data_IF_726205935118
#
_entry.id   IF_726205935118
#
_cell.length_a   1.000
_cell.length_b   1.000
_cell.length_c   1.000
_cell.angle_alpha   90.00
_cell.angle_beta   90.00
_cell.angle_gamma   90.00
#
_symmetry.space_group_name_H-M   'P 1'
#
loop_
_entity.id
_entity.type
_entity.pdbx_description
1 polymer ?
#
# COMPACT_ATOMS: atom_id res chain seq x y z
N UNK A 1 -0.91 -39.49 16.78
CA UNK A 1 -0.29 -38.92 15.98
C UNK A 1 -0.38 -38.10 14.57
N UNK A 2 -1.66 -37.43 15.01
CA UNK A 2 -2.17 -37.25 13.78
C UNK A 2 -1.53 -35.31 13.56
N UNK A 3 -1.47 -35.03 12.19
CA UNK A 3 -0.47 -33.98 11.54
C UNK A 3 -1.91 -32.94 10.67
N UNK A 4 -2.28 -31.98 11.92
CA UNK A 4 -2.86 -30.95 11.92
C UNK A 4 -2.26 -30.14 10.61
N UNK A 5 -2.70 -29.91 8.72
CA UNK A 5 -2.59 -29.29 7.59
C UNK A 5 -3.56 -28.05 7.46
N UNK A 6 -2.88 -27.06 8.29
CA UNK A 6 -3.70 -25.65 8.30
C UNK A 6 -3.06 -25.49 6.91
N UNK A 7 -4.27 -25.63 6.05
CA UNK A 7 -4.37 -25.17 4.51
C UNK A 7 -4.39 -23.25 4.52
N UNK A 8 -3.77 -22.65 4.19
CA UNK A 8 -4.30 -20.67 4.13
C UNK A 8 -4.55 -20.59 2.77
N UNK A 9 -6.17 -20.41 3.15
CA UNK A 9 -7.08 -20.17 2.07
C UNK A 9 -6.44 -18.18 1.41
N UNK A 10 -6.00 -18.41 0.10
CA UNK A 10 -5.67 -17.10 -0.26
C UNK A 10 -6.92 -16.33 -0.77
N UNK A 11 -7.76 -15.45 -0.29
CA UNK A 11 -8.94 -15.17 -0.94
C UNK A 11 -8.65 -13.73 -1.95
N UNK A 12 -8.57 -14.74 -3.19
CA UNK A 12 -8.48 -13.61 -4.45
C UNK A 12 -10.38 -13.05 -4.48
N UNK A 13 -9.45 -11.65 -4.79
CA UNK A 13 -10.49 -10.52 -4.92
C UNK A 13 -10.87 -10.72 -6.72
N UNK A 14 -12.46 -11.28 -7.12
CA UNK A 14 -12.81 -11.62 -8.31
C UNK A 14 -13.79 -10.64 -8.73
N UNK A 15 -13.15 -9.63 -9.75
CA UNK A 15 -13.43 -8.19 -10.70
C UNK A 15 -14.97 -9.24 -11.45
N UNK A 16 -15.75 -8.46 -10.69
CA UNK A 16 -17.03 -9.03 -11.97
C UNK A 16 -17.45 -7.41 -12.74
N UNK A 17 -16.86 -8.41 -13.74
CA UNK A 17 -17.33 -7.26 -15.80
C UNK A 17 -18.49 -7.14 -15.78
N UNK A 18 -19.23 -5.85 -15.55
CA UNK A 18 -20.27 -5.03 -16.25
C UNK A 18 -20.85 -5.77 -17.37
N UNK A 19 -21.76 -6.29 -17.73
CA UNK A 19 -22.27 -6.52 -19.29
C UNK A 19 -23.28 -4.85 -19.72
N UNK A 20 -22.80 -4.80 -20.74
CA UNK A 20 -23.48 -3.21 -21.27
C UNK A 20 -24.62 -3.97 -21.84
N UNK A 21 -25.58 -3.10 -21.75
CA UNK A 21 -27.42 -3.16 -22.58
C UNK A 21 -27.31 -2.78 -23.94
N UNK A 22 -27.85 -3.32 -25.12
CA UNK A 22 -27.34 -2.59 -26.24
C UNK A 22 -28.43 -1.60 -26.19
N UNK A 23 -28.67 0.11 -26.71
CA UNK A 23 -29.15 0.52 -27.29
C UNK A 23 -29.56 0.49 -29.09
N UNK A 24 -30.92 -0.02 -28.95
CA UNK A 24 -31.58 0.38 -30.44
C UNK A 24 -31.75 1.30 -31.36
N UNK A 25 -31.06 1.34 -32.43
CA UNK A 25 -30.61 2.71 -33.20
C UNK A 25 -32.08 3.29 -34.04
N UNK A 26 -31.62 3.98 -34.45
CA UNK A 26 -32.66 4.26 -35.46
C UNK A 26 -31.45 5.91 -36.43
N UNK A 27 -31.86 5.27 -37.96
CA UNK A 27 -30.92 5.76 -38.96
C UNK A 27 -31.68 7.01 -39.58
N UNK A 28 -30.74 8.00 -40.45
CA UNK A 28 -30.91 8.63 -41.51
C UNK A 28 -29.66 9.20 -41.31
N UNK A 29 -28.42 9.81 -42.76
CA UNK A 29 -28.58 9.41 -43.85
C UNK A 29 -27.21 9.76 -44.41
N UNK A 30 -26.63 9.38 -45.55
CA UNK A 30 -25.79 9.19 -46.37
C UNK A 30 -24.76 10.72 -46.53
N UNK A 31 -23.95 11.17 -46.44
CA UNK A 31 -22.76 11.49 -47.72
C UNK A 31 -21.39 11.58 -47.46
N UNK A 32 -21.04 11.09 -48.19
CA UNK A 32 -19.15 10.73 -48.82
C UNK A 32 -18.60 12.27 -49.18
N UNK A 33 -17.26 11.94 -48.32
CA UNK A 33 -16.16 12.96 -49.03
C UNK A 33 -14.93 11.87 -48.51
N UNK A 34 -14.74 11.26 -49.53
CA UNK A 34 -12.92 10.55 -48.90
C UNK A 34 -11.80 11.69 -49.41
N UNK A 35 -11.07 11.65 -48.40
CA UNK A 35 -9.69 12.34 -48.92
C UNK A 35 -8.50 10.82 -47.83
N UNK A 36 -7.80 10.54 -48.98
CA UNK A 36 -7.09 9.28 -49.06
C UNK A 36 -5.16 9.77 -49.15
N UNK A 37 -4.65 10.15 -48.22
CA UNK A 37 -2.82 9.24 -48.57
C UNK A 37 -2.19 10.98 -49.31
N UNK A 38 -0.84 10.86 -48.94
CA UNK A 38 0.04 9.96 -48.74
C UNK A 38 1.82 10.28 -47.83
N UNK A 39 2.56 8.98 -48.00
CA UNK A 39 4.06 9.01 -47.78
C UNK A 39 4.64 9.74 -47.44
N UNK A 40 5.56 8.45 -46.97
CA UNK A 40 6.96 8.44 -45.79
C UNK A 40 8.48 9.17 -46.51
N UNK A 41 9.43 9.71 -46.17
CA UNK A 41 10.58 9.47 -46.22
C UNK A 41 11.79 9.27 -45.06
N UNK A 42 12.57 8.89 -44.92
CA UNK A 42 13.71 8.28 -44.42
C UNK A 42 14.82 8.61 -45.59
N UNK A 43 16.01 9.66 -45.07
CA UNK A 43 17.83 8.84 -45.58
C UNK A 43 18.49 8.55 -44.69
N UNK A 44 19.27 7.82 -44.37
CA UNK A 44 20.72 7.87 -43.54
C UNK A 44 22.24 8.30 -44.17
N UNK A 45 22.70 8.06 -42.87
CA UNK A 45 24.52 7.89 -43.14
C UNK A 45 25.45 9.38 -42.84
N UNK A 46 26.11 8.84 -41.52
CA UNK A 46 27.65 8.50 -41.52
C UNK A 46 28.38 9.23 -42.20
N UNK A 47 30.21 9.34 -41.49
CA UNK A 47 30.91 9.08 -40.61
C UNK A 47 31.75 10.11 -40.60
N UNK A 48 32.94 10.40 -39.07
CA UNK A 48 34.40 10.57 -38.91
C UNK A 48 34.74 11.83 -38.45
N UNK A 49 35.79 11.60 -37.31
CA UNK A 49 36.74 10.73 -37.20
C UNK A 49 37.27 11.31 -36.01
N UNK A 50 38.60 10.24 -35.27
CA UNK A 50 39.09 10.33 -34.21
C UNK A 50 40.62 10.65 -34.43
N UNK A 51 41.25 11.35 -33.69
CA UNK A 51 42.40 10.20 -33.37
C UNK A 51 43.11 10.56 -32.30
N UNK A 52 43.19 9.75 -30.89
CA UNK A 52 44.42 8.93 -30.77
C UNK A 52 45.54 9.33 -29.94
N UNK A 53 45.44 8.98 -28.63
CA UNK A 53 46.56 8.56 -27.53
C UNK A 53 47.69 9.60 -27.26
N UNK A 54 47.80 9.67 -26.10
CA UNK A 54 49.30 8.99 -25.50
C UNK A 54 49.40 9.00 -23.85
N UNK A 55 49.73 7.67 -23.46
CA UNK A 55 50.07 7.24 -22.09
C UNK A 55 51.25 8.27 -20.96
N UNK A 56 51.49 8.26 -19.99
CA UNK A 56 51.53 7.35 -18.97
C UNK A 56 51.65 7.76 -17.71
N UNK A 57 51.72 7.12 -16.55
CA UNK A 57 52.13 7.14 -15.15
C UNK A 57 52.73 8.36 -14.17
N UNK A 58 52.21 8.26 -13.20
CA UNK A 58 52.59 9.23 -11.94
C UNK A 58 51.95 8.54 -10.66
N UNK A 59 52.70 7.08 -9.81
CA UNK A 59 51.90 6.85 -8.77
C UNK A 59 52.25 7.62 -7.86
N UNK A 60 50.98 8.00 -6.58
CA UNK A 60 51.33 8.11 -5.35
C UNK A 60 50.85 7.20 -4.30
N UNK A 61 51.65 7.38 -2.98
CA UNK A 61 50.73 5.91 -2.16
C UNK A 61 49.75 6.79 -1.72
N UNK A 62 49.00 6.28 -0.97
CA UNK A 62 47.67 6.43 -0.25
C UNK A 62 48.28 7.18 1.07
N UNK A 63 48.27 8.10 1.94
CA UNK A 63 48.50 8.67 3.23
C UNK A 63 46.94 7.90 3.55
N UNK A 64 47.02 6.70 4.50
CA UNK A 64 45.89 6.09 5.50
C UNK A 64 45.22 7.70 6.04
N UNK A 65 44.03 8.34 5.76
CA UNK A 65 43.30 9.33 6.57
C UNK A 65 42.75 8.02 7.36
N UNK A 66 42.49 8.28 8.74
CA UNK A 66 42.15 6.84 9.47
C UNK A 66 40.72 8.08 9.71
N UNK A 67 38.90 7.59 9.44
CA UNK A 67 38.00 7.91 9.67
C UNK A 67 37.95 8.57 11.00
N UNK A 68 37.88 9.80 11.81
CA UNK A 68 37.38 10.38 12.56
C UNK A 68 35.95 9.90 12.62
N UNK A 69 35.84 8.99 13.73
CA UNK A 69 34.42 8.62 14.07
C UNK A 69 33.45 9.78 14.13
N UNK A 70 32.20 9.80 13.12
CA UNK A 70 31.14 10.90 13.21
C UNK A 70 30.81 10.23 14.69
N UNK A 71 30.37 11.58 15.45
CA UNK A 71 29.56 11.25 16.99
C UNK A 71 28.32 10.51 16.01
N UNK A 72 28.34 9.58 17.06
CA UNK A 72 26.88 8.23 17.00
C UNK A 72 26.00 9.42 17.40
N UNK A 73 24.69 9.34 16.56
CA UNK A 73 23.31 9.98 16.36
C UNK A 73 22.92 9.28 18.28
N UNK A 74 23.25 9.86 19.27
CA UNK A 74 22.49 9.84 20.52
C UNK A 74 21.28 9.05 20.24
N UNK A 75 21.47 7.99 20.63
CA UNK A 75 19.92 6.96 20.58
C UNK A 75 18.65 8.00 20.57
N UNK A 76 18.00 7.72 19.69
CA UNK A 76 16.61 8.49 19.46
C UNK A 76 15.87 7.84 20.66
N UNK A 77 14.95 9.10 21.21
CA UNK A 77 14.71 8.31 22.61
C UNK A 77 13.56 7.12 22.62
N UNK A 78 13.16 5.92 23.41
CA UNK A 78 12.76 4.70 23.22
C UNK A 78 11.28 5.29 22.65
N UNK A 79 10.68 4.53 21.70
CA UNK A 79 9.31 4.69 21.19
C UNK A 79 8.36 4.00 22.60
N UNK A 80 7.15 5.12 23.08
CA UNK A 80 6.44 4.74 23.94
C UNK A 80 6.47 2.86 23.34
N UNK A 81 6.21 2.14 24.53
CA UNK A 81 5.60 0.95 24.53
C UNK A 81 4.24 0.85 25.02
N UNK A 82 3.48 -0.26 23.89
CA UNK A 82 2.38 -0.05 23.73
C UNK A 82 2.02 -1.63 24.65
N UNK A 83 0.88 -1.65 25.44
CA UNK A 83 0.74 -2.86 26.15
C UNK A 83 -0.10 -3.98 24.88
N UNK A 84 0.44 -5.18 24.68
CA UNK A 84 -0.26 -6.06 23.76
C UNK A 84 -1.49 -6.55 24.83
N UNK A 85 -2.62 -6.53 24.32
CA UNK A 85 -4.35 -6.89 24.91
C UNK A 85 -3.36 -8.59 25.65
N UNK A 86 -3.43 -8.73 27.01
CA UNK A 86 -3.64 -10.20 27.33
C UNK A 86 -4.43 -10.86 26.62
N UNK A 87 -3.86 -12.59 26.58
CA UNK A 87 -4.59 -13.68 26.20
C UNK A 87 -5.18 -13.66 24.65
N UNK A 88 -4.68 -12.50 24.13
CA UNK A 88 -4.23 -12.17 22.51
C UNK A 88 -3.41 -12.69 21.75
N UNK A 89 -3.15 -12.83 20.32
CA UNK A 89 -2.89 -13.32 19.83
C UNK A 89 -1.41 -11.84 19.12
N UNK A 90 -1.78 -10.74 19.49
CA UNK A 90 -1.12 -9.43 19.23
C UNK A 90 -0.26 -9.30 20.15
N UNK A 91 1.23 -9.37 19.13
CA UNK A 91 2.49 -8.97 19.50
C UNK A 91 3.01 -7.58 20.20
N UNK A 92 4.12 -6.87 20.56
CA UNK A 92 4.62 -5.60 20.74
C UNK A 92 4.86 -5.09 18.93
N UNK A 93 5.15 -5.86 18.08
CA UNK A 93 5.19 -5.27 16.82
C UNK A 93 3.85 -5.01 16.37
N UNK A 94 3.05 -6.11 16.26
CA UNK A 94 1.39 -5.53 15.87
C UNK A 94 1.19 -3.87 16.46
N UNK A 95 1.38 -4.07 17.67
CA UNK A 95 1.23 -2.71 18.37
C UNK A 95 1.65 -1.55 18.14
N UNK A 96 3.13 -1.90 17.86
CA UNK A 96 3.90 -0.68 17.27
C UNK A 96 3.22 -0.35 15.67
N UNK A 97 2.99 -1.59 14.83
CA UNK A 97 2.16 -0.47 14.01
C UNK A 97 0.73 -0.42 13.85
N UNK A 98 -0.18 -0.59 14.77
CA UNK A 98 -1.26 0.05 15.09
C UNK A 98 -1.29 1.30 15.32
N UNK A 99 -0.40 1.35 16.54
CA UNK A 99 0.19 2.97 16.76
C UNK A 99 0.64 3.90 15.67
N UNK A 100 1.31 3.41 14.37
CA UNK A 100 1.41 4.26 13.13
C UNK A 100 0.38 4.72 12.08
N UNK A 101 -0.85 3.23 12.49
CA UNK A 101 -1.93 3.35 12.26
C UNK A 101 -2.93 5.12 12.62
N UNK A 102 -2.90 5.15 14.19
CA UNK A 102 -3.57 5.96 15.02
C UNK A 102 -3.09 7.05 14.83
N UNK A 103 -2.18 7.49 14.73
CA UNK A 103 -0.85 8.40 14.49
C UNK A 103 -0.92 9.26 13.19
N UNK A 104 -0.92 8.31 12.19
CA UNK A 104 -1.31 8.64 10.85
C UNK A 104 -3.09 9.23 10.40
N UNK A 105 -3.65 8.83 11.60
CA UNK A 105 -5.07 9.53 12.04
C UNK A 105 -5.39 10.66 12.50
N UNK A 106 -4.52 11.31 13.45
CA UNK A 106 -4.39 11.88 14.67
C UNK A 106 -3.68 13.02 14.09
N UNK A 107 -2.55 13.12 12.97
CA UNK A 107 -1.98 13.75 11.92
C UNK A 107 -3.24 14.45 11.12
N UNK A 108 -3.91 13.53 10.60
CA UNK A 108 -5.09 13.98 9.79
C UNK A 108 -6.41 15.39 10.82
N UNK A 109 -6.02 15.03 11.69
CA UNK A 109 -7.21 15.28 12.76
C UNK A 109 -8.55 14.42 12.46
N UNK A 110 -8.26 13.49 12.55
CA UNK A 110 -9.86 12.51 12.50
C UNK A 110 -10.05 12.22 13.78
N UNK A 111 -11.89 11.63 14.06
CA UNK A 111 -11.93 11.22 14.88
C UNK A 111 -11.67 9.80 15.36
N UNK A 112 -11.46 9.60 16.66
CA UNK A 112 -10.96 8.14 17.14
C UNK A 112 -11.41 6.56 16.77
N UNK A 113 -13.18 6.90 16.07
CA UNK A 113 -13.36 6.43 14.99
C UNK A 113 -12.68 5.65 14.15
N UNK A 114 -12.60 6.53 13.45
CA UNK A 114 -11.31 6.31 11.96
C UNK A 114 -10.36 5.69 12.42
N UNK A 115 -9.72 5.61 13.25
CA UNK A 115 -8.36 4.49 13.90
C UNK A 115 -9.11 3.34 13.89
N UNK A 116 -10.21 3.26 14.61
CA UNK A 116 -10.76 1.39 15.00
C UNK A 116 -10.93 0.89 13.86
N UNK A 117 -11.66 1.81 12.99
CA UNK A 117 -12.23 1.09 11.46
C UNK A 117 -11.08 1.02 10.73
N UNK A 118 -9.84 1.89 10.61
CA UNK A 118 -8.39 1.50 9.91
C UNK A 118 -7.55 0.29 10.77
N UNK A 119 -7.42 0.28 12.35
CA UNK A 119 -7.18 -1.24 12.63
C UNK A 119 -7.56 -2.28 12.13
N UNK A 120 -8.87 -2.39 13.08
CA UNK A 120 -9.68 -3.46 12.90
C UNK A 120 -9.75 -3.80 10.77
N UNK A 121 -9.69 -2.59 9.92
CA UNK A 121 -9.12 -3.01 8.71
C UNK A 121 -7.59 -3.36 8.33
N UNK A 122 -6.66 -3.31 9.03
CA UNK A 122 -5.32 -3.83 9.08
C UNK A 122 -5.32 -5.48 9.89
N UNK A 123 -5.91 -5.33 10.67
CA UNK A 123 -6.24 -6.82 11.45
C UNK A 123 -6.73 -8.07 10.59
N UNK A 124 -7.43 -7.42 9.77
CA UNK A 124 -8.79 -8.39 8.97
C UNK A 124 -7.86 -8.77 7.55
N UNK A 125 -7.38 -7.56 7.06
CA UNK A 125 -5.85 -7.95 5.87
C UNK A 125 -5.00 -8.44 5.92
N UNK A 126 -4.20 -7.92 7.11
CA UNK A 126 -2.64 -8.39 7.32
C UNK A 126 -2.32 -9.42 8.96
N UNK A 127 -3.86 -9.35 9.86
CA UNK A 127 -3.13 -9.23 11.52
C UNK A 127 -2.41 -8.00 11.57
N UNK A 128 -2.31 -7.18 11.33
CA UNK A 128 -1.56 -5.94 11.57
C UNK A 128 -0.11 -6.19 11.59
N UNK A 129 0.49 -7.05 10.54
CA UNK A 129 1.76 -7.62 9.96
C UNK A 129 2.14 -6.86 8.75
N UNK A 130 3.12 -5.83 8.66
CA UNK A 130 3.67 -4.69 7.28
C UNK A 130 4.16 -5.76 6.34
N UNK A 131 3.51 -6.31 5.59
CA UNK A 131 4.24 -7.30 4.40
C UNK A 131 4.62 -6.27 3.83
N UNK A 132 6.20 -6.55 3.14
CA UNK A 132 7.19 -6.17 1.42
C UNK A 132 6.31 -7.28 0.48
N UNK A 133 7.03 -6.66 -0.33
CA UNK A 133 6.99 -7.96 -1.92
C UNK A 133 7.42 -9.18 -1.74
N UNK A 134 6.24 -10.29 -1.43
CA UNK A 134 6.29 -11.69 -1.38
C UNK A 134 6.80 -12.40 -2.66
N UNK A 135 7.43 -11.99 -3.51
CA UNK A 135 7.83 -12.40 -5.31
C UNK A 135 6.96 -12.96 -5.47
N UNK A 136 6.67 -14.19 -6.20
CA UNK A 136 5.99 -14.70 -6.78
C UNK A 136 4.13 -15.27 -5.87
N UNK A 137 4.80 -15.34 -4.96
CA UNK A 137 3.92 -15.53 -3.78
C UNK A 137 2.81 -14.20 -3.49
N UNK A 138 3.49 -13.26 -3.85
CA UNK A 138 2.60 -12.10 -3.60
C UNK A 138 1.07 -12.06 -5.21
N UNK A 139 -0.25 -12.22 -3.98
CA UNK A 139 -1.59 -12.15 -4.55
C UNK A 139 -1.59 -10.70 -5.35
N UNK A 140 -1.44 -10.81 -6.91
CA UNK A 140 -1.91 -9.46 -7.37
C UNK A 140 -1.26 -8.67 -7.28
N UNK A 141 -0.31 -7.80 -6.52
CA UNK A 141 0.59 -7.05 -6.01
C UNK A 141 0.83 -6.55 -4.78
N UNK A 142 -0.43 -7.30 -3.71
CA UNK A 142 -1.03 -6.38 -2.82
C UNK A 142 0.13 -6.75 -1.59
N UNK A 143 0.45 -5.68 -0.82
CA UNK A 143 1.15 -5.20 0.08
C UNK A 143 0.74 -4.11 1.50
N UNK A 144 1.75 -4.20 2.27
CA UNK A 144 1.50 -3.33 3.46
C UNK A 144 0.35 -3.64 4.68
N UNK A 145 -0.03 -3.07 5.44
CA UNK A 145 -0.92 -3.20 6.79
C UNK A 145 -2.12 -2.94 6.07
N UNK A 146 -2.63 -2.83 5.10
CA UNK A 146 -4.05 -2.82 4.52
C UNK A 146 -4.11 -3.99 2.97
N UNK A 147 -3.14 -4.83 2.97
CA UNK A 147 -2.69 -5.22 1.36
C UNK A 147 -3.18 -4.09 0.32
N UNK A 148 -2.67 -3.22 0.25
CA UNK A 148 -2.96 -2.20 -0.77
C UNK A 148 -2.26 -2.56 -2.09
N UNK A 149 -2.39 -1.83 -2.95
CA UNK A 149 -2.21 -2.14 -4.72
C UNK A 149 -2.24 -1.31 -5.53
N UNK A 150 -0.23 -1.24 -5.72
CA UNK A 150 0.11 -0.04 -7.26
C UNK A 150 -0.98 0.03 -7.77
N UNK A 151 -1.12 -1.07 -8.55
CA UNK A 151 -1.68 -1.30 -10.08
C UNK A 151 -3.29 -0.76 -9.35
N UNK A 152 -3.74 -0.80 -8.36
CA UNK A 152 -5.15 0.24 -8.31
C UNK A 152 -5.15 1.65 -7.39
N UNK A 153 -3.75 2.21 -7.53
CA UNK A 153 -3.56 3.59 -7.48
C UNK A 153 -3.69 4.14 -5.57
N UNK A 154 -3.04 2.67 -5.11
CA UNK A 154 -2.95 3.05 -3.66
C UNK A 154 -1.52 3.75 -3.63
N UNK A 155 -0.37 3.57 -4.40
CA UNK A 155 0.79 4.32 -4.16
C UNK A 155 1.58 3.70 -4.58
N UNK A 156 2.95 4.18 -4.72
CA UNK A 156 4.09 2.62 -4.99
C UNK A 156 4.13 2.11 -4.23
N UNK A 157 5.01 1.26 -4.29
CA UNK A 157 5.43 0.03 -3.44
C UNK A 157 6.00 0.97 -1.96
N UNK A 158 7.05 1.39 -2.41
CA UNK A 158 7.74 2.26 -1.26
C UNK A 158 6.85 2.73 -0.37
N UNK A 159 5.77 3.34 -0.80
CA UNK A 159 4.81 4.06 0.17
C UNK A 159 4.09 2.88 0.75
N UNK A 160 2.95 2.10 -0.23
CA UNK A 160 2.10 1.07 0.65
C UNK A 160 2.95 0.52 1.64
N UNK A 161 4.42 0.44 1.93
CA UNK A 161 4.98 -0.45 2.90
C UNK A 161 5.15 0.20 4.35
N UNK A 162 5.10 1.79 3.94
CA UNK A 162 5.23 2.74 5.02
C UNK A 162 4.21 2.50 5.53
N UNK A 163 3.94 1.95 6.86
CA UNK A 163 3.04 2.46 7.92
C UNK A 163 1.88 3.39 7.77
N UNK A 164 3.01 4.38 7.82
CA UNK A 164 2.24 6.08 8.11
C UNK A 164 1.20 6.51 6.71
N UNK A 165 1.71 6.26 5.79
CA UNK A 165 1.41 7.13 4.47
C UNK A 165 0.74 6.13 3.82
N UNK A 166 0.18 4.50 4.31
CA UNK A 166 -0.39 3.35 3.79
C UNK A 166 -1.64 3.63 4.63
N UNK A 167 -1.78 4.06 5.94
CA UNK A 167 -2.93 4.04 6.58
C UNK A 167 -3.43 5.84 6.22
N UNK A 168 -2.47 6.80 5.80
CA UNK A 168 -3.22 8.05 5.40
C UNK A 168 -3.58 7.92 4.28
N UNK A 169 -3.44 6.97 3.43
CA UNK A 169 -3.97 6.31 2.19
C UNK A 169 -5.07 6.08 1.98
N UNK A 170 -5.36 4.85 3.20
CA UNK A 170 -6.85 4.04 3.81
C UNK A 170 -7.70 5.46 4.25
N UNK A 171 -7.26 6.28 4.76
CA UNK A 171 -7.86 7.33 5.52
C UNK A 171 -8.48 8.66 4.18
N UNK A 172 -7.90 8.49 3.23
CA UNK A 172 -8.45 9.67 2.45
C UNK A 172 -9.49 9.16 1.64
N UNK A 173 -9.38 7.71 1.38
CA UNK A 173 -11.14 7.31 0.93
C UNK A 173 -11.75 6.69 1.83
N UNK A 174 -11.40 6.37 3.47
CA UNK A 174 -12.66 6.41 4.17
C UNK A 174 -13.60 8.12 4.13
N UNK A 175 -12.67 8.98 4.01
CA UNK A 175 -13.77 10.04 4.20
C UNK A 175 -14.38 10.26 3.12
N UNK A 176 -13.91 9.83 2.09
CA UNK A 176 -14.79 9.84 0.93
C UNK A 176 -16.49 9.46 0.77
N UNK A 177 -16.57 8.01 1.88
CA UNK A 177 -17.42 6.97 1.86
C UNK A 177 -18.46 8.10 2.55
N UNK A 178 -19.53 8.23 2.25
CA UNK A 178 -21.05 8.92 3.22
C UNK A 178 -21.53 8.62 4.28
N UNK A 179 -21.40 9.31 5.32
CA UNK A 179 -21.81 9.13 6.34
C UNK A 179 -20.78 8.04 7.16
N UNK A 180 -19.81 7.75 6.79
CA UNK A 180 -18.93 6.73 7.46
C UNK A 180 -19.32 6.67 9.20
N UNK A 181 -18.92 8.09 9.53
CA UNK A 181 -18.89 7.58 11.00
C UNK A 181 -19.79 7.09 11.90
N UNK A 182 -20.99 7.34 11.08
CA UNK A 182 -22.27 6.04 11.76
C UNK A 182 -22.58 5.17 10.99
N UNK A 183 -21.49 4.68 10.25
CA UNK A 183 -21.73 3.06 9.68
C UNK A 183 -21.65 2.36 10.92
N UNK A 184 -21.98 0.95 10.58
CA UNK A 184 -21.51 0.18 11.15
C UNK A 184 -19.62 -0.14 11.08
N UNK A 185 -18.71 -0.73 11.46
CA UNK A 185 -17.22 -0.58 11.09
C UNK A 185 -16.85 -1.15 10.13
N UNK A 186 -17.91 -2.81 10.02
CA UNK A 186 -17.61 -3.61 8.81
C UNK A 186 -18.02 -2.75 7.62
N UNK A 187 -19.28 -2.29 7.49
CA UNK A 187 -19.74 -1.37 6.25
C UNK A 187 -18.63 -0.34 5.80
N UNK A 188 -18.06 0.43 7.02
CA UNK A 188 -17.43 1.69 6.46
C UNK A 188 -16.05 1.04 5.66
N UNK A 189 -15.11 -0.24 6.67
CA UNK A 189 -13.67 -0.53 5.94
C UNK A 189 -14.44 -1.81 4.74
N UNK A 190 -15.36 -2.42 4.70
CA UNK A 190 -15.99 -2.85 3.47
C UNK A 190 -15.62 -1.94 2.17
N UNK A 191 -16.35 -0.69 2.20
CA UNK A 191 -16.55 0.09 1.45
C UNK A 191 -15.26 0.74 0.91
N UNK A 192 -14.52 0.98 1.97
CA UNK A 192 -13.28 1.32 1.05
C UNK A 192 -12.21 0.22 0.48
N UNK A 193 -11.99 -0.73 0.92
CA UNK A 193 -11.38 -1.87 0.47
C UNK A 193 -12.06 -2.57 -0.87
N UNK A 194 -13.40 -2.46 -0.89
CA UNK A 194 -14.21 -2.86 -1.89
C UNK A 194 -13.83 -4.44 -2.15
N UNK A 195 -13.92 -5.13 -0.82
CA UNK A 195 -14.15 -6.69 -0.83
C UNK A 195 -15.58 -7.40 -0.90
N UNK A 196 -15.76 -8.63 -0.81
CA UNK A 196 -17.04 -9.62 -1.18
C UNK A 196 -17.48 -9.93 0.58
N UNK A 197 -17.30 -9.90 1.46
CA UNK A 197 -17.35 -9.90 2.81
C UNK A 197 -17.51 -9.52 3.64
N UNK A 198 -18.76 -8.82 3.93
CA UNK A 198 -19.23 -8.14 4.73
C UNK A 198 -19.31 -8.41 6.31
N UNK A 199 -19.39 -9.29 6.83
CA UNK A 199 -19.34 -9.79 7.99
C UNK A 199 -17.55 -10.53 8.62
N UNK A 200 -16.50 -10.41 7.54
CA UNK A 200 -15.10 -10.76 7.87
C UNK A 200 -14.69 -9.77 8.92
N UNK A 201 -14.92 -8.51 9.09
CA UNK A 201 -14.63 -7.54 10.00
C UNK A 201 -14.97 -7.70 11.47
N UNK A 202 -15.97 -8.30 11.56
CA UNK A 202 -17.00 -7.84 12.66
C UNK A 202 -16.01 -8.54 14.01
N UNK A 203 -15.06 -9.88 13.74
CA UNK A 203 -14.49 -10.30 14.62
C UNK A 203 -13.31 -9.10 15.12
N UNK A 204 -12.97 -8.68 14.62
CA UNK A 204 -11.12 -7.85 14.97
C UNK A 204 -12.12 -6.35 15.75
N UNK A 205 -13.44 -6.06 15.45
CA UNK A 205 -13.93 -4.44 15.91
C UNK A 205 -13.66 -4.65 17.47
N UNK A 206 -14.00 -5.48 18.38
CA UNK A 206 -13.76 -5.24 19.87
C UNK A 206 -11.84 -4.86 20.21
N UNK A 207 -10.96 -5.73 19.26
CA UNK A 207 -9.93 -5.91 19.77
C UNK A 207 -9.38 -4.87 19.06
N UNK A 208 -10.22 -4.02 18.05
CA UNK A 208 -9.17 -2.76 17.75
C UNK A 208 -9.98 -1.60 18.56
N UNK A 209 -10.64 -1.79 18.83
CA UNK A 209 -11.03 -0.95 19.69
C UNK A 209 -10.50 -0.56 21.23
N UNK A 210 -10.25 -2.11 21.52
CA UNK A 210 -8.82 -2.22 22.99
C UNK A 210 -8.15 -1.38 22.54
N UNK A 211 -7.70 -1.89 21.30
CA UNK A 211 -5.80 -1.37 20.73
C UNK A 211 -5.67 0.35 21.09
N UNK A 212 -7.20 0.60 20.34
CA UNK A 212 -7.19 2.13 19.76
C UNK A 212 -6.92 2.63 20.90
N UNK A 213 -7.73 2.20 22.19
CA UNK A 213 -7.80 3.12 23.89
C UNK A 213 -6.89 2.58 24.24
N UNK A 214 -5.54 1.81 24.19
CA UNK A 214 -4.03 1.83 24.62
C UNK A 214 -3.51 2.28 24.21
N UNK A 215 -3.44 2.89 22.61
CA UNK A 215 -2.45 3.92 22.27
C UNK A 215 -3.21 5.27 22.00
N UNK A 216 -4.08 5.71 22.81
CA UNK A 216 -4.92 6.94 22.97
C UNK A 216 -4.94 7.40 24.18
N UNK A 217 -4.69 6.28 25.49
CA UNK A 217 -4.82 6.79 26.29
C UNK A 217 -3.79 7.67 27.03
#
# INVERSE_FOLDING_TARGET
MHRNRITAALIAAACLSINAIPATANAADSDETRFVSPVAATPAATPGATPEAAAAQGSQPAEQVQPEAAPQPEAAPAAPTYSPPAGTWVTQQNMDNAAAIVHAGQEMGLPQRAYEIAVATAMQESNLNNYGHLGDRNDYDSQGLFQQRPSMGWGSVEQITDPNYAAKAFYNRLVEVPGWESLPLTVAAQTVQGSAFPDAYAKHEGLAVTIVADIVS
#
